data_IF_586704988316
#
_entry.id   IF_586704988316
#
_cell.length_a   1.000
_cell.length_b   1.000
_cell.length_c   1.000
_cell.angle_alpha   90.00
_cell.angle_beta   90.00
_cell.angle_gamma   90.00
#
_symmetry.space_group_name_H-M   'P 1'
#
loop_
_entity.id
_entity.type
_entity.pdbx_description
1 polymer ?
#
# COMPACT_ATOMS: atom_id res chain seq x y z
N UNK A 1 -4.05 -4.42 -7.57
CA UNK A 1 -3.55 -4.73 -6.16
C UNK A 1 -2.22 -5.36 -5.53
N UNK A 2 -2.02 -6.50 -4.58
CA UNK A 2 -1.47 -6.87 -4.18
C UNK A 2 -0.06 -7.80 -5.10
N UNK A 3 -1.17 -8.55 -5.96
CA UNK A 3 -0.26 -9.43 -6.86
C UNK A 3 0.30 -8.41 -7.70
N UNK A 4 -0.24 -7.16 -8.45
CA UNK A 4 0.61 -6.12 -9.25
C UNK A 4 2.25 -5.99 -8.53
N UNK A 5 1.91 -5.44 -6.93
CA UNK A 5 2.51 -4.88 -6.48
C UNK A 5 3.91 -5.63 -6.08
N UNK A 6 3.46 -7.14 -5.91
CA UNK A 6 4.23 -8.37 -5.91
C UNK A 6 4.89 -8.78 -7.45
N UNK A 7 4.65 -8.74 -9.07
CA UNK A 7 5.43 -8.51 -9.52
C UNK A 7 6.03 -7.55 -9.77
N UNK A 8 5.98 -6.20 -9.33
CA UNK A 8 6.85 -5.11 -9.49
C UNK A 8 7.97 -5.85 -8.61
N UNK A 9 8.21 -6.32 -7.69
CA UNK A 9 9.07 -6.23 -6.70
C UNK A 9 10.29 -7.60 -7.82
N UNK A 10 9.89 -8.01 -8.60
CA UNK A 10 10.83 -8.86 -9.63
C UNK A 10 11.61 -8.14 -10.48
N UNK A 11 10.76 -6.42 -11.54
CA UNK A 11 11.98 -6.77 -11.91
C UNK A 11 12.47 -4.85 -11.42
N UNK A 12 13.52 -4.39 -11.77
CA UNK A 12 14.19 -2.99 -11.52
C UNK A 12 13.47 -1.72 -11.34
N UNK A 13 12.77 -1.23 -12.46
CA UNK A 13 12.14 -0.61 -12.84
C UNK A 13 11.09 -0.34 -11.83
N UNK A 14 9.91 -1.40 -11.38
CA UNK A 14 8.73 -2.12 -10.37
C UNK A 14 9.54 -1.54 -9.50
N UNK A 15 10.91 -1.72 -8.82
CA UNK A 15 11.41 -1.12 -7.03
C UNK A 15 10.79 -0.22 -7.04
N UNK A 16 11.84 0.45 -8.00
CA UNK A 16 12.31 1.65 -7.85
C UNK A 16 10.52 2.89 -8.21
N UNK A 17 9.02 2.31 -8.88
CA UNK A 17 8.20 2.50 -8.91
C UNK A 17 7.51 2.85 -7.54
N UNK A 18 7.71 0.67 -6.78
CA UNK A 18 7.22 0.94 -5.49
C UNK A 18 8.14 2.00 -4.66
N UNK A 19 9.03 2.42 -4.31
CA UNK A 19 10.24 3.14 -3.40
C UNK A 19 9.32 4.39 -3.67
N UNK A 20 9.38 5.03 -4.85
CA UNK A 20 8.51 6.34 -4.91
C UNK A 20 7.52 6.61 -4.53
N UNK A 21 5.83 5.55 -5.21
CA UNK A 21 4.85 5.73 -4.76
C UNK A 21 4.81 5.56 -3.29
N UNK A 22 5.37 4.67 -2.42
CA UNK A 22 5.55 4.82 -1.36
C UNK A 22 6.61 5.74 -0.47
N UNK A 23 7.19 6.00 -1.08
CA UNK A 23 8.19 6.98 -0.33
C UNK A 23 8.95 6.09 0.29
N UNK A 24 9.77 5.49 -0.06
CA UNK A 24 10.60 4.24 1.12
C UNK A 24 11.71 4.36 1.19
N UNK A 25 11.88 4.61 2.74
CA UNK A 25 13.15 4.84 3.43
C UNK A 25 13.84 3.98 4.24
N UNK A 26 15.16 3.72 4.21
CA UNK A 26 15.60 3.84 2.41
C UNK A 26 15.11 3.27 1.30
N UNK A 27 14.81 3.84 0.26
CA UNK A 27 14.52 3.11 -1.09
C UNK A 27 15.23 2.14 -1.33
N UNK A 28 14.29 1.15 -2.05
CA UNK A 28 14.82 -0.24 -2.76
C UNK A 28 15.51 -0.08 -3.89
N UNK A 29 17.18 -0.55 -3.75
CA UNK A 29 17.50 -0.71 -5.15
C UNK A 29 17.24 -0.81 -6.40
N UNK A 30 17.17 0.03 -7.57
CA UNK A 30 17.45 -0.28 -8.78
C UNK A 30 18.49 -1.28 -9.74
N UNK A 31 19.34 -1.63 -8.93
CA UNK A 31 20.28 -2.55 -9.20
C UNK A 31 19.54 -4.30 -9.59
N UNK A 32 19.76 -4.45 -10.90
CA UNK A 32 19.04 -5.68 -11.24
C UNK A 32 19.88 -7.08 -10.20
N UNK A 33 21.54 -6.53 -9.98
CA UNK A 33 22.01 -7.74 -9.77
C UNK A 33 22.47 -7.63 -8.16
N UNK A 34 21.79 -6.82 -7.61
CA UNK A 34 21.25 -6.55 -5.79
C UNK A 34 19.64 -6.93 -5.68
N UNK A 35 19.59 -8.20 -5.14
CA UNK A 35 18.12 -8.11 -5.12
C UNK A 35 17.64 -7.66 -3.81
N UNK A 36 16.16 -6.93 -3.79
CA UNK A 36 15.72 -6.64 -2.00
C UNK A 36 15.59 -7.92 -1.59
N UNK A 37 16.05 -7.78 -0.38
CA UNK A 37 15.73 -8.73 0.85
C UNK A 37 14.47 -8.91 0.87
N UNK A 38 13.99 -9.93 0.92
CA UNK A 38 12.59 -10.64 1.28
C UNK A 38 11.92 -10.55 2.35
N UNK A 39 13.23 -9.69 3.42
CA UNK A 39 11.77 -9.13 4.48
C UNK A 39 11.82 -7.70 4.36
N UNK A 40 12.43 -7.21 3.69
CA UNK A 40 11.99 -5.92 3.09
C UNK A 40 10.95 -5.88 2.26
N UNK A 41 10.63 -6.28 1.35
CA UNK A 41 9.40 -6.54 0.55
C UNK A 41 8.46 -6.82 1.90
N UNK A 42 8.27 -8.04 2.59
CA UNK A 42 7.24 -8.87 3.62
C UNK A 42 7.45 -7.36 4.61
N UNK A 43 7.93 -6.41 4.63
CA UNK A 43 7.63 -5.40 5.63
C UNK A 43 6.59 -4.10 4.70
N UNK A 44 7.23 -4.29 3.88
CA UNK A 44 6.27 -3.22 2.82
C UNK A 44 4.88 -3.79 2.75
N UNK A 45 4.56 -5.08 2.65
CA UNK A 45 3.04 -5.70 2.30
C UNK A 45 2.35 -5.82 3.73
N UNK A 46 3.21 -5.92 4.78
CA UNK A 46 2.50 -6.40 6.14
C UNK A 46 2.20 -4.29 6.61
N UNK A 47 3.11 -3.53 5.82
CA UNK A 47 2.56 -2.35 6.57
C UNK A 47 0.89 -1.83 5.70
N UNK A 48 1.21 -2.27 4.42
CA UNK A 48 -0.16 -2.37 3.03
C UNK A 48 -1.53 -3.24 3.43
N UNK A 49 -1.05 -4.61 3.73
CA UNK A 49 -2.58 -4.99 4.85
C UNK A 49 -2.49 -4.45 6.09
N UNK A 50 -1.44 -4.04 6.93
CA UNK A 50 -2.29 -3.60 8.28
C UNK A 50 -3.27 -2.54 8.12
N UNK A 51 -2.93 -1.45 6.78
CA UNK A 51 -4.29 -0.68 6.86
C UNK A 51 -5.80 -1.19 6.65
N UNK A 52 -5.64 -2.03 5.71
CA UNK A 52 -7.42 -3.04 5.71
C UNK A 52 -7.59 -3.61 7.28
N UNK A 53 -6.62 -4.47 7.84
CA UNK A 53 -6.89 -5.12 8.76
C UNK A 53 -7.23 -4.00 10.10
N UNK A 54 -6.69 -2.79 9.71
CA UNK A 54 -7.11 -1.65 11.42
C UNK A 54 -8.35 -1.17 10.58
N UNK A 55 -8.55 -0.99 9.57
CA UNK A 55 -10.49 -0.45 9.15
C UNK A 55 -11.33 -1.46 9.64
N UNK A 56 -11.07 -2.95 9.39
CA UNK A 56 -11.81 -3.59 9.69
C UNK A 56 -12.24 -3.76 11.07
N UNK A 57 -11.11 -3.37 12.11
CA UNK A 57 -11.28 -4.27 12.85
C UNK A 57 -11.49 -2.94 14.02
N UNK A 58 -11.49 -1.46 13.35
CA UNK A 58 -12.25 -0.60 14.40
C UNK A 58 -13.06 0.20 13.34
N UNK A 59 -13.85 0.21 12.54
CA UNK A 59 -15.10 0.04 11.45
C UNK A 59 -16.29 0.78 12.50
N UNK A 60 -16.88 1.49 12.22
CA UNK A 60 -18.04 1.69 12.86
C UNK A 60 -18.38 2.16 14.04
N UNK A 61 -18.06 1.12 14.78
CA UNK A 61 -18.76 0.91 16.50
C UNK A 61 -17.34 1.50 17.62
N UNK A 62 -16.22 0.78 16.88
CA UNK A 62 -14.82 1.24 17.25
C UNK A 62 -13.95 3.05 16.77
N UNK A 63 -14.62 3.78 16.31
CA UNK A 63 -14.53 4.81 15.76
C UNK A 63 -13.69 6.28 16.53
N UNK A 64 -14.12 5.87 17.92
CA UNK A 64 -13.73 6.54 19.23
C UNK A 64 -12.53 6.98 18.93
N UNK A 65 -11.58 6.38 18.49
CA UNK A 65 -9.87 6.46 18.46
C UNK A 65 -9.47 7.12 17.29
N UNK A 66 -10.40 8.31 16.90
CA UNK A 66 -10.04 8.96 15.97
C UNK A 66 -9.50 8.79 14.71
N UNK A 67 -10.05 7.49 14.14
CA UNK A 67 -9.71 6.70 12.78
C UNK A 67 -10.55 7.62 11.74
N UNK A 68 -10.24 7.36 10.48
CA UNK A 68 -10.77 8.21 8.78
C UNK A 68 -11.78 7.38 7.96
N UNK A 69 -11.78 5.66 7.93
CA UNK A 69 -12.06 5.50 7.57
C UNK A 69 -13.31 3.91 8.12
N UNK A 70 -14.51 3.93 7.66
CA UNK A 70 -15.01 2.70 7.68
C UNK A 70 -14.40 1.83 6.73
N UNK A 71 -15.03 0.71 6.17
CA UNK A 71 -15.17 -0.39 5.61
C UNK A 71 -15.61 0.58 4.25
N UNK A 72 -16.52 0.62 4.40
CA UNK A 72 -17.40 1.05 3.06
C UNK A 72 -16.64 2.42 2.54
N UNK A 73 -16.17 3.49 3.14
CA UNK A 73 -15.54 4.37 2.61
C UNK A 73 -14.23 4.04 2.01
N UNK A 74 -13.13 3.45 2.66
CA UNK A 74 -11.91 2.63 2.03
C UNK A 74 -12.17 1.41 0.84
N UNK A 75 -13.46 1.04 1.17
CA UNK A 75 -13.87 0.22 -0.72
C UNK A 75 -14.29 1.16 -1.56
N UNK A 76 -15.18 2.47 -1.10
CA UNK A 76 -15.34 3.41 -2.03
C UNK A 76 -14.38 3.82 -3.03
N UNK A 77 -13.37 3.97 -1.99
CA UNK A 77 -11.78 5.16 -2.81
C UNK A 77 -10.95 3.72 -3.21
N UNK A 78 -10.99 2.66 -3.33
CA UNK A 78 -9.88 1.51 -3.80
C UNK A 78 -11.25 1.02 -5.15
N UNK A 79 -12.61 1.64 -5.37
CA UNK A 79 -13.38 1.14 -6.29
C UNK A 79 -13.54 2.52 -7.34
N UNK A 80 -13.08 3.62 -7.06
CA UNK A 80 -12.97 5.26 -7.67
C UNK A 80 -12.02 5.41 -8.55
N UNK A 81 -12.48 4.60 -9.63
CA UNK A 81 -11.98 4.78 -10.83
C UNK A 81 -12.09 6.41 -11.37
N UNK A 82 -12.81 6.98 -11.12
CA UNK A 82 -12.94 8.40 -11.34
C UNK A 82 -11.45 9.35 -10.70
N UNK A 83 -11.28 8.65 -9.35
CA UNK A 83 -10.38 9.44 -8.79
C UNK A 83 -9.02 9.01 -8.75
N UNK A 84 -8.65 7.28 -9.25
CA UNK A 84 -7.86 6.64 -9.06
C UNK A 84 -7.94 5.91 -10.36
N UNK A 85 -6.69 6.69 -11.17
CA UNK A 85 -6.89 5.28 -12.57
C UNK A 85 -6.13 4.25 -12.27
N UNK A 86 -4.74 3.81 -11.51
CA UNK A 86 -4.04 2.84 -10.81
C UNK A 86 -4.55 2.26 -9.56
N UNK A 87 -5.09 1.45 -9.14
CA UNK A 87 -5.27 0.76 -8.01
C UNK A 87 -4.30 0.65 -6.95
N UNK A 88 -3.13 1.03 -7.49
CA UNK A 88 -1.79 1.05 -6.64
C UNK A 88 -2.21 2.55 -5.93
N UNK A 89 -1.89 3.85 -6.44
CA UNK A 89 -2.27 5.10 -5.78
C UNK A 89 -3.58 4.84 -4.93
N UNK A 90 -4.54 4.35 -5.49
CA UNK A 90 -5.73 3.83 -4.07
C UNK A 90 -5.05 3.78 -2.77
N UNK A 91 -3.93 2.50 -3.10
CA UNK A 91 -3.63 1.68 -1.88
C UNK A 91 -2.91 2.94 -1.56
N UNK A 92 -2.16 3.45 -1.88
CA UNK A 92 -0.73 4.68 -1.67
C UNK A 92 -1.99 5.53 -1.14
N UNK A 93 -2.97 5.91 -1.20
CA UNK A 93 -3.83 6.79 -0.46
C UNK A 93 -4.41 6.77 0.83
N UNK A 94 -4.99 5.41 0.99
CA UNK A 94 -5.29 4.78 1.95
C UNK A 94 -4.06 4.41 3.12
N UNK A 95 -2.74 4.20 2.96
CA UNK A 95 -1.73 4.06 3.31
C UNK A 95 -1.12 5.32 4.23
N UNK A 96 -1.62 6.55 3.45
CA UNK A 96 -1.14 7.82 4.40
C UNK A 96 -1.83 8.81 5.16
N UNK A 97 -3.46 8.05 5.24
CA UNK A 97 -4.21 8.76 6.21
C UNK A 97 -5.09 7.93 7.76
N UNK A 98 -3.79 7.30 7.88
CA UNK A 98 -3.94 6.35 9.15
C UNK A 98 -4.45 7.00 10.24
#
# INVERSE_FOLDING_TARGET
TISQLRQMTLDASGRANISETFNLVPAWTNNVNLPVPAIKIQNVFAQLIGVFQDVVQYSDVNNNKGRQYTVAELCRIMEDENTFSDPIDAVRWASLYK
#
